data_IF_340673751346
#
_entry.id   IF_340673751346
#
_cell.length_a   1.000
_cell.length_b   1.000
_cell.length_c   1.000
_cell.angle_alpha   90.00
_cell.angle_beta   90.00
_cell.angle_gamma   90.00
#
_symmetry.space_group_name_H-M   'P 1'
#
loop_
_entity.id
_entity.type
_entity.pdbx_description
1 polymer ?
#
# COMPACT_ATOMS: atom_id res chain seq x y z
N UNK A 1 -4.74 9.99 -32.37
CA UNK A 1 -3.76 8.92 -31.70
C UNK A 1 -4.53 7.79 -30.85
N UNK A 2 -4.50 6.59 -31.17
CA UNK A 2 -5.31 5.29 -30.85
C UNK A 2 -5.54 5.17 -29.35
N UNK A 3 -6.03 5.33 -29.20
CA UNK A 3 -6.67 4.69 -27.34
C UNK A 3 -5.85 3.61 -26.88
N UNK A 4 -5.86 2.65 -27.61
CA UNK A 4 -4.80 1.62 -27.37
C UNK A 4 -3.39 2.12 -27.13
N UNK A 5 -2.74 2.99 -27.81
CA UNK A 5 -1.80 3.88 -27.34
C UNK A 5 -1.23 4.55 -26.32
N UNK A 6 -2.51 5.33 -25.76
CA UNK A 6 -2.61 5.81 -24.11
C UNK A 6 -3.16 4.71 -23.15
N UNK A 7 -3.89 3.72 -23.26
CA UNK A 7 -3.93 2.77 -22.33
C UNK A 7 -2.70 2.44 -22.06
N UNK A 8 -2.01 1.65 -23.23
CA UNK A 8 -0.86 1.14 -22.99
C UNK A 8 0.24 1.72 -22.01
N UNK A 9 0.48 3.46 -22.36
CA UNK A 9 1.21 4.34 -21.55
C UNK A 9 1.24 4.29 -20.07
N UNK A 10 -0.20 4.71 -19.62
CA UNK A 10 -1.33 4.92 -18.84
C UNK A 10 -0.49 3.67 -17.70
N UNK A 11 -0.57 2.57 -18.29
CA UNK A 11 -0.36 1.39 -17.72
C UNK A 11 0.89 1.03 -17.13
N UNK A 12 1.65 1.58 -18.68
CA UNK A 12 3.50 1.44 -18.03
C UNK A 12 3.50 2.28 -17.21
N UNK A 13 3.37 3.49 -17.01
CA UNK A 13 3.45 4.31 -16.43
C UNK A 13 3.17 4.03 -14.80
N UNK A 14 2.55 3.69 -14.59
CA UNK A 14 1.77 2.59 -13.32
C UNK A 14 2.80 1.50 -13.57
N UNK A 15 3.31 0.84 -13.75
CA UNK A 15 4.15 -0.50 -13.62
C UNK A 15 5.18 0.16 -13.03
N UNK A 16 6.21 1.20 -13.93
CA UNK A 16 7.54 2.11 -13.93
C UNK A 16 7.30 2.50 -12.16
N UNK A 17 6.12 3.04 -11.91
CA UNK A 17 6.10 3.98 -10.43
C UNK A 17 6.12 2.49 -9.30
N UNK A 18 5.51 1.73 -9.29
CA UNK A 18 6.14 1.10 -8.83
C UNK A 18 6.65 -0.40 -8.18
N UNK A 19 7.44 -0.13 -9.84
CA UNK A 19 9.00 -0.77 -9.82
C UNK A 19 10.05 -0.36 -9.00
N UNK A 20 9.98 1.36 -9.24
CA UNK A 20 10.93 2.29 -8.80
C UNK A 20 10.85 1.98 -6.90
N UNK A 21 9.65 1.82 -6.69
CA UNK A 21 9.06 1.92 -5.37
C UNK A 21 10.03 1.05 -4.52
N UNK A 22 9.30 -0.48 -5.20
CA UNK A 22 9.45 -1.71 -4.77
C UNK A 22 11.21 -2.03 -4.86
N UNK A 23 12.23 -1.38 -5.79
CA UNK A 23 13.23 -1.51 -5.91
C UNK A 23 14.15 -0.42 -4.34
N UNK A 24 13.59 0.87 -4.39
CA UNK A 24 14.20 1.49 -3.64
C UNK A 24 13.65 1.19 -2.10
N UNK A 25 12.61 0.42 -2.00
CA UNK A 25 12.07 0.30 -0.42
C UNK A 25 12.74 -1.02 -0.08
N UNK A 26 13.15 -2.00 -1.15
CA UNK A 26 14.24 -3.44 -0.65
C UNK A 26 14.85 -2.31 0.12
N UNK A 27 15.36 -1.72 0.39
CA UNK A 27 16.49 -1.32 1.84
C UNK A 27 16.10 -1.05 2.76
N UNK A 28 14.76 -0.47 2.92
CA UNK A 28 14.00 -0.35 4.64
C UNK A 28 13.38 -1.69 4.97
N UNK A 29 13.86 -2.55 4.27
CA UNK A 29 13.54 -3.87 5.22
C UNK A 29 11.64 -4.31 4.80
N UNK A 30 11.03 -3.71 4.26
CA UNK A 30 9.45 -3.99 4.30
C UNK A 30 9.17 -4.23 3.04
N UNK A 31 8.61 -5.48 2.40
CA UNK A 31 8.44 -6.52 1.31
C UNK A 31 6.69 -5.74 1.03
N UNK A 32 6.39 -5.77 -0.23
CA UNK A 32 4.78 -5.50 -0.77
C UNK A 32 4.05 -5.73 0.06
N UNK A 33 3.20 -5.20 0.50
CA UNK A 33 1.93 -5.06 1.40
C UNK A 33 2.14 -4.96 2.98
N UNK A 34 3.31 -5.32 2.86
CA UNK A 34 3.61 -4.77 4.28
C UNK A 34 3.58 -3.30 5.22
N UNK A 35 4.43 -2.67 4.70
CA UNK A 35 3.81 -0.96 4.85
C UNK A 35 2.24 -0.82 5.10
N UNK A 36 1.25 -1.26 4.20
CA UNK A 36 -0.15 -0.89 4.66
C UNK A 36 -0.70 -2.01 5.94
N UNK A 37 0.09 -2.72 6.12
CA UNK A 37 -0.26 -3.48 7.69
C UNK A 37 0.24 -2.71 8.89
N UNK A 38 1.34 -2.19 8.66
CA UNK A 38 2.18 -1.05 9.81
C UNK A 38 1.36 0.05 9.64
N UNK A 39 0.90 0.99 8.53
CA UNK A 39 -0.10 2.16 9.03
C UNK A 39 -1.29 1.21 9.63
N UNK A 40 -2.11 0.37 8.72
CA UNK A 40 -3.37 0.12 9.35
C UNK A 40 -2.62 -0.33 11.25
N UNK A 41 -2.12 -0.55 11.48
CA UNK A 41 -1.65 -1.10 12.92
C UNK A 41 -1.40 0.41 13.74
N UNK A 42 -0.60 1.00 13.24
CA UNK A 42 -0.08 2.29 13.19
C UNK A 42 -1.71 3.23 13.57
N UNK A 43 -2.38 3.22 12.88
CA UNK A 43 -3.68 4.16 12.97
C UNK A 43 -4.87 3.34 13.63
N UNK A 44 -4.33 1.79 14.16
CA UNK A 44 -5.65 1.30 15.22
C UNK A 44 -4.71 0.57 16.31
N UNK A 45 -4.17 1.29 17.31
CA UNK A 45 -3.38 0.36 18.25
C UNK A 45 -3.99 -0.48 18.51
N UNK A 46 -3.52 -1.18 19.24
CA UNK A 46 -4.07 -3.11 19.75
C UNK A 46 -4.97 -3.54 18.82
N UNK A 47 -4.67 -3.33 17.70
CA UNK A 47 -5.91 -3.96 16.77
C UNK A 47 -5.39 -5.96 16.65
N UNK A 48 -6.16 -6.98 16.42
CA UNK A 48 -6.12 -7.95 16.48
C UNK A 48 -5.85 -8.43 14.78
N UNK A 49 -5.18 -9.54 15.03
CA UNK A 49 -4.62 -10.05 13.46
C UNK A 49 -6.04 -10.25 12.42
N UNK A 50 -7.06 -10.74 12.93
CA UNK A 50 -8.36 -10.98 12.62
C UNK A 50 -9.02 -9.35 12.07
N UNK A 51 -8.99 -8.27 13.02
CA UNK A 51 -9.70 -6.93 12.52
C UNK A 51 -8.59 -6.61 11.25
N UNK A 52 -7.38 -6.74 11.42
CA UNK A 52 -6.30 -6.11 10.27
C UNK A 52 -6.69 -7.34 8.68
N UNK A 53 -6.88 -8.51 8.88
CA UNK A 53 -7.22 -8.90 7.45
C UNK A 53 -8.47 -8.65 7.33
N UNK A 54 -9.36 -8.30 8.47
CA UNK A 54 -11.09 -8.09 7.56
C UNK A 54 -10.88 -6.75 6.48
N UNK A 55 -9.86 -5.63 7.44
CA UNK A 55 -9.66 -4.15 7.10
C UNK A 55 -9.20 -4.47 5.34
N UNK A 56 -7.68 -5.20 5.74
CA UNK A 56 -6.80 -5.03 4.44
C UNK A 56 -7.74 -6.13 3.52
N UNK A 57 -8.50 -6.77 3.55
CA UNK A 57 -9.25 -7.71 2.28
C UNK A 57 -8.41 -8.45 2.45
N UNK A 58 -7.73 -9.17 3.41
CA UNK A 58 -6.65 -10.69 2.97
C UNK A 58 -6.97 -11.79 3.87
N UNK A 59 -6.82 -12.57 3.05
CA UNK A 59 -6.71 -14.16 3.43
C UNK A 59 -5.88 -13.96 5.09
N UNK A 60 -6.97 -14.82 6.32
CA UNK A 60 -5.98 -14.95 7.51
C UNK A 60 -4.89 -15.64 7.41
N UNK A 61 -4.60 -16.22 6.62
CA UNK A 61 -3.26 -17.39 6.35
C UNK A 61 -2.51 -15.98 5.96
N UNK A 62 -2.72 -15.13 4.30
CA UNK A 62 -1.74 -14.68 4.66
C UNK A 62 -1.37 -13.32 5.40
N UNK A 63 -2.48 -12.94 6.20
CA UNK A 63 -2.31 -11.76 7.30
C UNK A 63 -1.13 -12.73 7.97
N UNK A 64 -1.39 -13.82 8.38
CA UNK A 64 -0.36 -14.39 10.05
C UNK A 64 0.67 -14.54 9.03
N UNK A 65 0.98 -14.77 7.51
CA UNK A 65 2.50 -15.53 7.24
C UNK A 65 3.33 -13.89 6.93
N UNK A 66 2.26 -12.67 6.68
CA UNK A 66 3.04 -11.48 6.77
C UNK A 66 3.22 -11.25 8.04
N UNK A 67 2.51 -11.05 8.60
CA UNK A 67 2.97 -10.18 10.36
C UNK A 67 3.96 -10.80 10.63
N UNK A 68 3.75 -12.40 10.63
CA UNK A 68 4.86 -13.19 10.92
C UNK A 68 6.36 -12.65 10.67
N UNK A 69 6.21 -12.07 8.93
CA UNK A 69 7.81 -11.56 8.82
C UNK A 69 8.04 -10.50 9.47
N UNK A 70 6.95 -9.59 9.41
CA UNK A 70 7.11 -7.97 9.87
C UNK A 70 7.28 -8.36 11.51
N UNK A 71 7.17 -9.36 12.34
CA UNK A 71 7.74 -9.22 13.40
C UNK A 71 8.51 -10.09 13.72
N UNK A 72 9.68 -11.04 13.07
CA UNK A 72 10.72 -11.60 13.11
C UNK A 72 11.68 -10.16 12.51
N UNK A 73 11.17 -9.52 11.51
CA UNK A 73 11.99 -8.44 11.41
C UNK A 73 12.11 -7.15 12.55
N UNK A 74 11.35 -7.92 13.27
CA UNK A 74 11.11 -6.55 14.90
C UNK A 74 9.94 -5.31 14.66
N UNK A 75 10.02 -5.28 13.29
CA UNK A 75 9.05 -4.11 13.52
C UNK A 75 7.43 -3.65 13.92
N UNK A 76 6.49 -5.28 14.56
CA UNK A 76 5.72 -5.01 14.94
C UNK A 76 6.12 -5.91 16.52
N UNK A 77 5.29 -5.56 17.71
CA UNK A 77 5.34 -6.47 18.99
C UNK A 77 3.85 -7.04 18.50
N UNK A 78 3.42 -8.16 19.38
CA UNK A 78 2.24 -8.89 19.90
C UNK A 78 2.36 -8.83 21.32
N UNK A 79 1.53 -8.72 21.80
CA UNK A 79 0.94 -8.82 23.41
C UNK A 79 -0.19 -9.37 23.21
N UNK A 80 -0.34 -10.35 24.42
CA UNK A 80 -1.46 -11.19 24.87
C UNK A 80 -2.22 -10.30 25.12
N UNK A 81 -3.78 -10.51 24.72
CA UNK A 81 -4.85 -9.67 25.43
C UNK A 81 -5.37 -9.55 27.01
N UNK A 82 -5.88 -9.07 28.11
CA UNK A 82 -5.62 -9.29 29.43
C UNK A 82 -7.15 -9.69 29.33
N UNK A 83 -8.03 -9.73 28.64
CA UNK A 83 -9.32 -9.90 28.60
C UNK A 83 -9.25 -11.55 28.29
N UNK A 84 -9.05 -11.63 27.25
CA UNK A 84 -8.71 -12.92 26.13
C UNK A 84 -7.40 -13.25 26.30
N UNK A 85 -6.77 -14.32 26.58
CA UNK A 85 -5.22 -15.14 26.06
C UNK A 85 -5.79 -15.49 24.72
N UNK A 86 -6.53 -16.08 24.24
CA UNK A 86 -6.60 -16.60 22.57
C UNK A 86 -6.54 -15.40 21.58
N UNK A 87 -6.60 -13.93 22.23
CA UNK A 87 -6.33 -13.23 21.44
C UNK A 87 -4.87 -12.17 21.34
N UNK A 88 -4.16 -12.30 20.27
CA UNK A 88 -2.84 -11.15 20.21
C UNK A 88 -3.33 -9.70 19.90
N UNK A 89 -2.32 -9.16 20.64
CA UNK A 89 -2.57 -7.19 20.32
C UNK A 89 -1.56 -7.26 19.84
N UNK A 90 -2.01 -6.69 18.18
CA UNK A 90 -0.25 -5.63 17.58
C UNK A 90 -0.13 -3.86 18.22
N UNK A 91 1.30 -4.25 18.02
CA UNK A 91 1.79 -2.40 17.94
C UNK A 91 3.08 -2.66 17.17
N UNK A 92 2.90 -1.53 16.72
CA UNK A 92 4.03 -1.11 16.00
C UNK A 92 5.76 -0.45 16.79
N UNK A 93 6.80 -1.54 16.27
CA UNK A 93 7.62 -0.65 17.47
C UNK A 93 8.28 0.33 17.05
N UNK A 94 9.55 0.94 17.67
CA UNK A 94 9.96 2.20 17.00
C UNK A 94 10.91 1.79 15.75
N UNK A 95 11.32 0.73 15.64
CA UNK A 95 12.19 0.31 14.19
C UNK A 95 10.88 -0.03 13.17
N UNK A 96 9.70 -0.41 13.67
CA UNK A 96 8.80 -0.37 12.50
C UNK A 96 8.61 1.12 12.26
N UNK A 97 8.55 1.91 13.04
CA UNK A 97 7.80 2.85 12.36
C UNK A 97 9.23 3.78 12.10
N UNK A 98 10.32 3.97 12.17
CA UNK A 98 11.64 4.37 11.19
C UNK A 98 11.55 3.60 9.95
N UNK A 99 11.15 2.11 9.79
CA UNK A 99 11.21 1.48 8.73
C UNK A 99 9.95 2.15 7.60
N UNK A 100 8.64 2.44 8.43
CA UNK A 100 7.91 3.02 7.50
C UNK A 100 7.66 4.46 7.39
N UNK A 101 8.92 5.00 7.83
CA UNK A 101 9.21 6.60 7.50
C UNK A 101 10.07 6.54 6.58
N UNK A 102 11.18 5.60 6.00
CA UNK A 102 11.85 5.42 4.91
C UNK A 102 11.03 5.11 3.71
N UNK A 103 10.54 3.89 4.10
CA UNK A 103 9.56 3.53 3.07
C UNK A 103 8.42 4.84 2.48
N UNK A 104 8.22 5.87 3.49
CA UNK A 104 7.24 6.92 2.71
C UNK A 104 8.52 8.12 2.24
N UNK A 105 9.35 8.12 2.20
CA UNK A 105 10.16 9.29 2.26
C UNK A 105 10.85 8.41 1.03
N UNK A 106 11.23 7.32 0.41
CA UNK A 106 10.70 6.39 -1.08
C UNK A 106 9.74 7.03 -1.80
N UNK A 107 8.78 6.91 -1.30
CA UNK A 107 7.66 7.22 -2.10
C UNK A 107 7.20 8.75 -2.46
N UNK A 108 8.05 9.42 -1.63
CA UNK A 108 7.85 11.02 -2.26
C UNK A 108 8.70 11.47 -2.60
N UNK A 109 10.23 10.49 -2.97
CA UNK A 109 10.92 10.63 -3.52
C UNK A 109 10.44 10.54 -5.18
N UNK A 110 9.99 9.38 -5.16
CA UNK A 110 9.33 8.20 -6.40
C UNK A 110 8.59 9.15 -7.09
N UNK A 111 7.30 10.15 -6.33
CA UNK A 111 6.56 10.61 -6.86
C UNK A 111 6.63 11.99 -7.35
N UNK A 112 7.69 12.44 -6.63
CA UNK A 112 8.53 14.20 -7.09
C UNK A 112 9.06 13.80 -8.54
N UNK A 113 9.84 12.71 -8.40
CA UNK A 113 10.46 11.91 -9.67
C UNK A 113 9.72 11.83 -11.28
N UNK A 114 8.36 11.23 -10.52
CA UNK A 114 7.46 10.96 -11.48
C UNK A 114 6.51 12.11 -12.04
N UNK A 115 6.93 13.43 -11.29
CA UNK A 115 6.43 14.79 -11.79
C UNK A 115 7.12 15.69 -12.02
N UNK A 116 8.40 15.49 -12.24
CA UNK A 116 9.43 16.43 -12.53
C UNK A 116 9.55 16.60 -14.15
N UNK A 117 9.97 18.48 -14.01
CA UNK A 117 9.69 18.98 -15.81
C UNK A 117 7.68 19.24 -16.15
N UNK A 118 6.85 18.76 -14.97
CA UNK A 118 5.44 19.88 -14.63
C UNK A 118 5.46 20.77 -14.49
N UNK A 119 4.62 21.89 -14.37
CA UNK A 119 4.57 22.65 -14.30
C UNK A 119 3.22 22.70 -13.10
N UNK A 120 2.98 23.82 -12.55
CA UNK A 120 1.59 23.65 -11.45
C UNK A 120 0.29 23.78 -12.28
N UNK A 121 0.46 24.01 -13.72
CA UNK A 121 -0.76 24.56 -14.83
C UNK A 121 -0.90 22.87 -15.28
N UNK A 122 -0.10 22.81 -15.51
CA UNK A 122 0.21 20.93 -16.57
C UNK A 122 -0.12 19.73 -15.47
N UNK A 123 0.20 20.17 -14.28
CA UNK A 123 0.02 19.07 -12.96
C UNK A 123 -1.93 19.31 -12.82
N UNK A 124 -2.14 20.28 -12.50
CA UNK A 124 -3.71 20.38 -12.72
C UNK A 124 -4.86 19.93 -13.71
N UNK A 125 -3.84 19.98 -14.82
CA UNK A 125 -4.33 19.34 -15.86
C UNK A 125 -4.14 17.82 -15.83
N UNK A 126 -3.46 17.71 -15.73
CA UNK A 126 -3.23 16.16 -15.46
C UNK A 126 -4.06 15.67 -14.72
N UNK A 127 -4.38 15.68 -13.61
CA UNK A 127 -5.03 15.57 -12.57
C UNK A 127 -6.38 15.67 -12.93
N UNK A 128 -6.84 16.53 -13.96
CA UNK A 128 -8.71 16.76 -14.17
C UNK A 128 -8.51 15.38 -15.44
N UNK A 129 -7.47 15.31 -16.11
CA UNK A 129 -7.83 14.53 -16.79
C UNK A 129 -7.77 12.71 -16.34
N UNK A 130 -7.01 12.52 -15.35
CA UNK A 130 -7.05 11.61 -14.07
C UNK A 130 -8.81 11.31 -13.83
N UNK A 131 -8.73 12.47 -13.24
CA UNK A 131 -10.65 12.13 -12.76
C UNK A 131 -11.26 11.93 -13.69
N UNK A 132 -11.59 12.40 -14.68
CA UNK A 132 -12.61 12.64 -15.57
C UNK A 132 -12.14 10.68 -16.19
N UNK A 133 -11.06 9.98 -16.34
CA UNK A 133 -10.55 8.64 -16.30
C UNK A 133 -11.18 7.73 -15.39
N UNK A 134 -11.29 8.23 -14.12
CA UNK A 134 -11.69 7.37 -12.97
C UNK A 134 -13.46 7.53 -13.04
N UNK A 135 -13.66 8.35 -13.20
CA UNK A 135 -15.62 8.71 -13.52
C UNK A 135 -15.98 7.86 -14.54
N UNK A 136 -14.94 7.95 -15.71
CA UNK A 136 -15.87 6.90 -17.02
C UNK A 136 -15.77 5.47 -16.88
N UNK A 137 -14.92 5.44 -15.39
CA UNK A 137 -14.59 3.29 -15.18
C UNK A 137 -15.74 3.49 -13.84
N UNK A 138 -15.85 4.36 -13.03
CA UNK A 138 -16.02 3.94 -11.40
C UNK A 138 -17.75 3.75 -11.57
N UNK A 139 -18.19 3.86 -13.03
CA UNK A 139 -20.08 4.20 -12.65
C UNK A 139 -20.30 2.46 -12.54
N UNK A 140 -19.24 1.48 -13.19
CA UNK A 140 -19.58 0.07 -13.19
C UNK A 140 -18.99 -0.82 -11.91
N UNK A 141 -18.01 -0.01 -11.03
CA UNK A 141 -17.13 -0.89 -10.40
C UNK A 141 -17.81 -0.75 -8.94
N UNK A 142 -17.80 -1.86 -8.22
CA UNK A 142 -18.12 -1.31 -6.38
C UNK A 142 -16.89 -0.86 -6.04
N UNK A 143 -16.97 -0.16 -4.75
CA UNK A 143 -15.34 0.51 -4.08
C UNK A 143 -15.22 -0.78 -3.62
N UNK A 144 -15.94 -2.20 -3.26
CA UNK A 144 -15.31 -3.52 -3.14
C UNK A 144 -14.57 -3.86 -4.02
N UNK A 145 -14.87 -3.76 -5.14
CA UNK A 145 -14.52 -4.57 -6.19
C UNK A 145 -13.08 -3.99 -6.38
N UNK A 146 -13.18 -3.05 -6.55
CA UNK A 146 -11.62 -1.88 -7.07
C UNK A 146 -10.73 -2.32 -6.16
N UNK A 147 -11.38 -2.64 -4.56
CA UNK A 147 -10.21 -2.70 -3.42
C UNK A 147 -9.87 -4.16 -3.58
N UNK A 148 -10.45 -5.25 -4.19
CA UNK A 148 -9.91 -6.34 -4.36
C UNK A 148 -9.03 -6.53 -5.75
N UNK A 149 -9.32 -5.81 -6.40
CA UNK A 149 -8.84 -5.78 -7.73
C UNK A 149 -7.49 -5.56 -8.16
N UNK A 150 -7.31 -3.91 -6.82
CA UNK A 150 -5.69 -3.14 -6.32
C UNK A 150 -4.84 -4.28 -5.84
N UNK A 151 -5.74 -5.21 -4.82
CA UNK A 151 -4.75 -6.19 -4.13
C UNK A 151 -4.44 -7.39 -4.59
N UNK A 152 -4.88 -8.28 -5.69
CA UNK A 152 -4.78 -8.85 -6.39
C UNK A 152 -3.42 -8.80 -7.61
N UNK A 153 -3.52 -7.45 -8.06
CA UNK A 153 -2.62 -6.82 -8.94
C UNK A 153 -0.95 -7.39 -8.65
N UNK A 154 -0.70 -7.45 -7.21
CA UNK A 154 0.66 -8.03 -6.60
C UNK A 154 0.97 -9.36 -6.97
N UNK A 155 -0.11 -10.16 -7.59
CA UNK A 155 0.50 -11.53 -7.68
C UNK A 155 0.71 -12.50 -9.33
N UNK A 156 0.81 -11.07 -10.40
CA UNK A 156 1.51 -11.27 -11.75
C UNK A 156 2.85 -11.27 -12.07
#
# INVERSE_FOLDING_TARGET
>A
MDNKVLVKELITVSILHRCHIMTDASQTGLYFGQPMMLEYILSHPDCTQRELAKALNISPASAATSLGRIEKSGFIARRQDEADSRKNRLSVTESGLKALEAFRAVCDTTDTQLLSGFGEDEREQLFSFLQRLHENLAQNISREDLRKTIKSGGKR
#
